data_IF_085046826711
#
_entry.id   IF_085046826711
#
_cell.length_a   1.000
_cell.length_b   1.000
_cell.length_c   1.000
_cell.angle_alpha   90.00
_cell.angle_beta   90.00
_cell.angle_gamma   90.00
#
_symmetry.space_group_name_H-M   'P 1'
#
loop_
_entity.id
_entity.type
_entity.pdbx_description
1 polymer ?
#
# COMPACT_ATOMS: atom_id res chain seq x y z
N UNK A 1 -19.51 0.49 -20.80
CA UNK A 1 -19.19 1.61 -20.27
C UNK A 1 -17.18 1.45 -20.80
N UNK A 2 -17.22 2.95 -21.42
CA UNK A 2 -15.99 3.14 -21.59
C UNK A 2 -14.96 3.80 -20.83
N UNK A 3 -13.93 3.44 -20.13
CA UNK A 3 -12.85 3.85 -19.47
C UNK A 3 -12.18 4.95 -19.96
N UNK A 4 -11.97 6.34 -19.54
CA UNK A 4 -10.87 7.17 -20.12
C UNK A 4 -9.93 7.20 -19.02
N UNK A 5 -8.90 7.31 -19.33
CA UNK A 5 -7.91 7.66 -18.59
C UNK A 5 -6.53 9.06 -18.52
N UNK A 6 -7.15 9.33 -17.45
CA UNK A 6 -6.37 10.80 -17.41
C UNK A 6 -5.07 10.66 -16.12
N UNK A 7 -4.19 10.74 -17.06
CA UNK A 7 -2.40 10.58 -16.28
C UNK A 7 -1.52 11.89 -15.84
N UNK A 8 -1.98 11.63 -14.82
CA UNK A 8 -0.93 13.13 -14.14
C UNK A 8 -0.58 12.69 -12.37
N UNK A 9 0.78 13.99 -12.35
CA UNK A 9 1.31 13.82 -11.02
C UNK A 9 -0.01 14.15 -10.12
N UNK A 10 0.53 13.37 -8.30
CA UNK A 10 -0.54 14.06 -7.63
C UNK A 10 -0.75 15.64 -7.28
N UNK A 11 0.31 16.29 -7.58
CA UNK A 11 0.51 17.47 -7.47
C UNK A 11 -0.25 18.38 -8.68
N UNK A 12 -0.74 17.94 -9.78
CA UNK A 12 -1.67 18.33 -10.24
C UNK A 12 -3.33 17.84 -10.26
N UNK A 13 -3.70 16.66 -9.47
CA UNK A 13 -4.62 16.45 -9.35
C UNK A 13 -5.42 17.00 -7.84
N UNK A 14 -4.59 17.65 -7.35
CA UNK A 14 -3.89 18.18 -5.75
C UNK A 14 -3.52 19.53 -5.82
N UNK A 15 -3.60 20.29 -6.42
CA UNK A 15 -2.88 22.12 -6.61
C UNK A 15 -2.31 22.33 -4.73
N UNK A 16 -3.26 22.49 -3.91
CA UNK A 16 -3.40 22.68 -2.51
C UNK A 16 -2.26 21.56 -2.10
N UNK A 17 -1.25 22.03 -1.70
CA UNK A 17 -0.43 21.13 -0.47
C UNK A 17 -0.31 20.55 0.51
N UNK A 18 -1.38 21.46 1.47
CA UNK A 18 -2.36 20.53 2.54
C UNK A 18 -3.17 19.66 2.10
N UNK A 19 -4.20 19.75 1.36
CA UNK A 19 -4.67 18.80 0.69
C UNK A 19 -3.90 17.64 0.08
N UNK A 20 -3.09 17.68 -0.78
CA UNK A 20 -2.22 16.73 -1.44
C UNK A 20 -1.71 16.23 -0.52
N UNK A 21 -1.17 16.66 0.99
CA UNK A 21 -0.50 16.03 2.04
C UNK A 21 -1.36 15.21 3.01
N UNK A 22 -2.95 15.48 3.07
CA UNK A 22 -4.04 15.14 3.70
C UNK A 22 -4.39 13.87 3.28
N UNK A 23 -4.27 13.70 1.39
CA UNK A 23 -4.79 12.92 0.89
C UNK A 23 -3.61 11.35 0.77
N UNK A 24 -2.39 12.10 0.44
CA UNK A 24 -1.05 11.20 0.88
C UNK A 24 -1.44 10.09 1.95
N UNK A 25 -1.44 11.24 2.90
CA UNK A 25 -1.35 10.50 4.48
C UNK A 25 -2.61 9.47 4.40
N UNK A 26 -3.29 10.34 4.34
CA UNK A 26 -5.20 9.27 4.47
C UNK A 26 -5.20 7.85 3.52
N UNK A 27 -4.35 7.86 2.71
CA UNK A 27 -3.90 6.35 1.71
C UNK A 27 -3.08 5.63 2.15
N UNK A 28 -1.99 6.43 2.53
CA UNK A 28 -1.08 5.31 2.55
C UNK A 28 -0.95 4.96 4.70
N UNK A 29 -1.52 5.96 5.39
CA UNK A 29 -1.26 5.62 6.75
C UNK A 29 -2.86 4.99 7.33
N UNK A 30 -4.06 5.39 6.55
CA UNK A 30 -5.37 4.68 7.02
C UNK A 30 -5.74 3.99 6.23
N UNK A 31 -6.07 4.16 4.73
CA UNK A 31 -6.72 3.42 3.74
C UNK A 31 -6.29 2.29 3.32
N UNK A 32 -5.06 2.33 3.44
CA UNK A 32 -4.00 0.63 2.61
C UNK A 32 -4.00 0.01 3.47
N UNK A 33 -3.44 -0.02 5.01
CA UNK A 33 -3.17 -0.26 6.18
C UNK A 33 -4.54 -1.32 6.17
N UNK A 34 -5.99 -0.59 6.78
CA UNK A 34 -6.95 -1.41 6.51
C UNK A 34 -7.24 -2.20 5.67
N UNK A 35 -7.14 -1.61 4.31
CA UNK A 35 -7.53 -2.86 3.05
C UNK A 35 -6.48 -4.00 2.85
N UNK A 36 -5.69 -3.81 3.44
CA UNK A 36 -4.44 -4.67 3.37
C UNK A 36 -4.62 -5.53 4.87
N UNK A 37 -5.45 -5.58 5.77
CA UNK A 37 -5.67 -6.22 6.73
C UNK A 37 -6.87 -7.50 6.28
N UNK A 38 -7.69 -6.25 6.13
CA UNK A 38 -9.49 -6.96 5.87
C UNK A 38 -8.76 -8.21 4.59
N UNK A 39 -8.43 -7.91 4.06
CA UNK A 39 -7.77 -8.35 2.58
C UNK A 39 -6.50 -8.92 2.12
N UNK A 40 -6.04 -9.64 3.37
CA UNK A 40 -4.67 -9.61 2.90
C UNK A 40 -4.02 -10.28 1.49
N UNK A 41 -4.70 -11.63 1.11
CA UNK A 41 -4.71 -12.19 -0.09
C UNK A 41 -5.23 -11.46 -1.29
N UNK A 42 -5.86 -10.26 -1.28
CA UNK A 42 -6.67 -9.61 -2.48
C UNK A 42 -5.68 -8.28 -2.47
N UNK A 43 -4.98 -8.00 -1.26
CA UNK A 43 -3.64 -7.01 -1.40
C UNK A 43 -2.31 -7.24 -2.26
N UNK A 44 -1.81 -8.52 -2.09
CA UNK A 44 -0.98 -8.76 -2.84
C UNK A 44 -1.04 -9.65 -4.36
N UNK A 45 -2.38 -10.50 -4.12
CA UNK A 45 -2.44 -11.61 -5.53
C UNK A 45 -3.28 -10.39 -6.64
N UNK A 46 -2.69 -9.80 -7.52
CA UNK A 46 -3.28 -8.99 -8.47
C UNK A 46 -3.72 -9.95 -9.48
N UNK A 47 -3.71 -11.18 -9.59
CA UNK A 47 -4.55 -11.90 -10.72
C UNK A 47 -4.18 -11.62 -12.15
N UNK A 48 -2.74 -11.50 -12.58
CA UNK A 48 -2.47 -10.59 -14.00
C UNK A 48 -2.28 -9.57 -13.76
N UNK A 49 -2.93 -8.49 -13.17
CA UNK A 49 -3.15 -7.10 -12.87
C UNK A 49 -1.30 -6.59 -13.12
N UNK A 50 -1.13 -5.69 -14.04
CA UNK A 50 -0.17 -4.89 -13.53
C UNK A 50 -0.42 -4.36 -12.17
N UNK A 51 0.82 -4.74 -11.09
CA UNK A 51 0.97 -3.76 -10.16
C UNK A 51 0.41 -2.45 -9.83
N UNK A 52 0.99 -1.40 -10.70
CA UNK A 52 1.00 -0.04 -10.60
C UNK A 52 -0.54 0.41 -11.06
N UNK A 53 -0.96 -0.31 -12.08
CA UNK A 53 -2.72 -0.34 -12.27
C UNK A 53 -3.51 -0.48 -10.85
N UNK A 54 -3.28 -1.77 -10.21
CA UNK A 54 -3.84 -2.27 -9.14
C UNK A 54 -3.94 -1.16 -8.06
N UNK A 55 -2.64 -0.59 -7.80
CA UNK A 55 -2.39 0.36 -6.59
C UNK A 55 -3.29 1.81 -7.44
N UNK A 56 -2.95 2.12 -8.39
CA UNK A 56 -4.01 3.12 -8.43
C UNK A 56 -5.34 3.19 -9.07
N UNK A 57 -5.98 1.79 -9.35
CA UNK A 57 -7.47 1.68 -8.74
C UNK A 57 -7.59 1.95 -7.39
N UNK A 58 -6.82 1.24 -6.38
CA UNK A 58 -6.67 1.08 -4.55
C UNK A 58 -6.36 3.10 -4.88
N UNK A 59 -5.83 3.79 -5.45
CA UNK A 59 -6.31 5.34 -5.08
C UNK A 59 -7.48 5.83 -5.46
N UNK A 60 -8.34 5.68 -6.40
CA UNK A 60 -9.23 5.64 -6.93
C UNK A 60 -10.72 5.33 -6.00
N UNK A 61 -10.57 3.93 -5.92
CA UNK A 61 -11.53 3.51 -4.69
C UNK A 61 -11.22 4.71 -3.13
N UNK A 62 -10.22 4.61 -2.97
CA UNK A 62 -9.84 5.55 -1.48
C UNK A 62 -10.56 7.36 -1.99
N UNK A 63 -10.00 7.82 -3.42
CA UNK A 63 -10.87 9.15 -3.54
C UNK A 63 -12.46 9.11 -3.56
N UNK A 64 -12.97 7.80 -3.97
CA UNK A 64 -14.84 7.54 -3.96
C UNK A 64 -15.02 7.69 -2.47
N UNK A 65 -14.29 6.90 -1.56
CA UNK A 65 -14.87 6.80 -0.05
C UNK A 65 -14.58 8.03 0.44
N UNK A 66 -13.52 8.92 0.36
CA UNK A 66 -12.95 9.72 0.69
C UNK A 66 -13.40 11.08 0.50
N UNK A 67 -14.62 11.05 -0.51
CA UNK A 67 -15.64 12.64 -1.02
C UNK A 67 -14.48 13.47 -1.82
N UNK A 68 -13.36 12.90 -2.38
CA UNK A 68 -12.23 13.87 -3.20
C UNK A 68 -12.69 13.38 -4.67
N UNK A 69 -14.03 12.70 -4.77
CA UNK A 69 -13.51 12.29 -6.10
C UNK A 69 -14.75 13.47 -7.15
N UNK A 70 -13.59 14.55 -8.12
CA UNK A 70 -14.61 15.53 -8.50
C UNK A 70 -16.08 14.77 -9.62
N UNK A 71 -17.23 15.33 -10.09
CA UNK A 71 -18.48 15.28 -10.46
C UNK A 71 -17.58 14.87 -11.63
N UNK A 72 -17.62 14.22 -12.12
CA UNK A 72 -17.14 13.53 -13.62
C UNK A 72 -17.68 11.76 -14.55
N UNK A 73 -18.10 11.46 -13.27
CA UNK A 73 -18.43 9.75 -13.87
C UNK A 73 -19.91 9.95 -14.12
N UNK A 74 -20.76 9.14 -15.16
CA UNK A 74 -21.54 9.17 -15.69
C UNK A 74 -22.22 7.46 -15.50
N UNK A 75 -22.98 6.90 -16.06
CA UNK A 75 -23.30 5.84 -15.91
C UNK A 75 -22.61 4.99 -17.81
N UNK A 76 -22.29 5.94 -18.81
CA UNK A 76 -21.74 5.58 -19.52
C UNK A 76 -20.24 5.53 -19.89
N UNK A 77 -19.74 6.49 -18.84
CA UNK A 77 -18.36 7.20 -19.04
C UNK A 77 -17.84 6.90 -17.42
N UNK A 78 -16.35 5.79 -17.22
CA UNK A 78 -16.17 5.96 -16.01
C UNK A 78 -14.78 6.80 -16.08
N UNK A 79 -13.96 7.43 -15.63
CA UNK A 79 -13.05 8.58 -15.78
C UNK A 79 -12.10 7.61 -14.41
N UNK A 80 -10.85 7.33 -14.97
CA UNK A 80 -10.07 6.19 -14.29
C UNK A 80 -8.57 7.48 -14.25
N UNK A 81 -8.56 8.11 -13.11
CA UNK A 81 -7.23 8.77 -12.15
C UNK A 81 -6.14 8.08 -11.97
N UNK A 82 -4.99 8.52 -13.19
CA UNK A 82 -3.84 7.82 -12.92
C UNK A 82 -2.98 8.62 -12.27
N UNK A 83 -2.78 8.75 -10.97
CA UNK A 83 -1.69 9.08 -10.23
C UNK A 83 0.12 8.61 -11.09
N UNK A 84 0.98 9.46 -11.70
CA UNK A 84 1.91 9.12 -12.46
C UNK A 84 2.93 8.87 -11.62
N UNK A 85 3.29 9.63 -10.54
CA UNK A 85 4.06 9.67 -9.74
C UNK A 85 4.02 8.01 -8.44
N UNK A 86 2.79 7.62 -8.07
CA UNK A 86 2.34 6.41 -8.04
C UNK A 86 2.83 5.55 -8.43
N UNK A 87 3.60 4.66 -8.10
CA UNK A 87 3.93 3.30 -8.78
C UNK A 87 4.15 2.21 -7.51
N UNK A 88 3.86 1.04 -8.49
CA UNK A 88 4.17 -0.58 -7.33
C UNK A 88 4.79 -1.94 -8.17
N UNK A 89 5.38 -2.49 -7.54
CA UNK A 89 6.12 -3.67 -7.89
C UNK A 89 5.44 -4.92 -7.40
N UNK A 90 5.45 -6.25 -7.62
CA UNK A 90 5.32 -7.46 -7.25
C UNK A 90 6.57 -7.91 -7.14
N UNK A 91 6.99 -8.29 -5.79
CA UNK A 91 8.12 -9.28 -5.66
C UNK A 91 8.36 -9.78 -4.24
N UNK A 92 9.18 -10.58 -3.95
CA UNK A 92 9.23 -11.34 -2.72
C UNK A 92 9.93 -11.22 -2.01
N UNK A 93 9.80 -10.66 -0.54
CA UNK A 93 10.89 -9.66 0.17
C UNK A 93 10.65 -10.99 1.53
N UNK A 94 11.89 -11.66 2.09
CA UNK A 94 12.24 -12.28 2.66
C UNK A 94 11.43 -13.62 2.21
N UNK A 95 11.17 -14.35 0.95
CA UNK A 95 10.80 -15.34 0.76
C UNK A 95 9.41 -15.48 0.78
N UNK A 96 8.67 -13.93 1.00
CA UNK A 96 7.21 -14.03 0.99
C UNK A 96 6.34 -12.78 0.04
N UNK A 97 5.42 -13.25 -0.55
CA UNK A 97 5.05 -12.16 -1.84
C UNK A 97 4.22 -11.14 -1.59
N UNK A 98 5.07 -10.22 -2.05
CA UNK A 98 4.90 -8.92 -1.17
C UNK A 98 4.51 -7.88 -2.87
N UNK A 99 3.53 -6.85 -2.09
CA UNK A 99 3.49 -5.79 -3.25
C UNK A 99 4.21 -4.38 -2.68
N UNK A 100 5.53 -3.98 -3.35
CA UNK A 100 6.07 -2.60 -2.48
C UNK A 100 5.82 -1.95 -3.66
N UNK A 101 5.31 -0.39 -2.90
CA UNK A 101 4.64 0.79 -3.50
C UNK A 101 5.61 1.45 -3.54
N UNK A 102 5.50 2.98 -4.08
CA UNK A 102 6.28 3.92 -4.10
C UNK A 102 5.25 5.49 -4.23
N UNK A 103 5.32 5.63 -3.33
CA UNK A 103 4.21 7.11 -3.11
C UNK A 103 4.85 7.99 -4.02
N UNK A 104 4.09 9.26 -4.22
CA UNK A 104 4.37 10.24 -4.55
C UNK A 104 5.62 10.83 -3.36
N UNK A 105 6.14 11.82 -4.18
CA UNK A 105 7.23 12.50 -3.40
C UNK A 105 6.28 13.15 -1.90
N UNK A 106 6.87 12.37 -0.45
CA UNK A 106 5.98 13.80 0.54
C UNK A 106 6.62 15.18 0.48
N UNK A 107 5.60 15.47 0.44
CA UNK A 107 5.63 17.24 1.10
C UNK A 107 5.35 17.79 2.78
N UNK A 108 4.80 16.82 3.62
CA UNK A 108 4.74 16.32 4.81
C UNK A 108 5.49 16.36 5.79
N UNK A 109 5.25 16.19 7.16
CA UNK A 109 6.79 15.72 8.00
C UNK A 109 5.98 13.98 8.24
N UNK A 110 6.61 12.92 8.42
CA UNK A 110 6.35 11.81 8.68
C UNK A 110 5.54 11.24 7.76
N UNK A 111 5.97 11.51 6.34
CA UNK A 111 5.09 10.73 5.52
C UNK A 111 5.40 9.54 4.60
N UNK A 112 4.80 8.30 4.32
CA UNK A 112 5.15 7.54 3.52
C UNK A 112 5.64 7.72 2.76
N UNK A 113 6.92 7.17 2.03
CA UNK A 113 7.56 7.19 0.51
C UNK A 113 7.52 6.03 -0.11
N UNK A 114 8.27 4.96 0.45
CA UNK A 114 7.95 3.47 0.27
C UNK A 114 6.69 2.84 1.63
N UNK A 115 5.72 1.99 1.47
CA UNK A 115 5.26 0.67 2.02
C UNK A 115 4.82 -0.26 1.09
N UNK A 116 4.91 -1.57 1.78
CA UNK A 116 4.70 -2.92 1.36
C UNK A 116 3.68 -3.48 2.24
N UNK A 117 2.85 -4.20 1.49
CA UNK A 117 2.05 -5.47 2.17
C UNK A 117 2.80 -6.70 1.83
N UNK A 118 3.49 -7.32 2.79
CA UNK A 118 3.72 -8.77 2.76
C UNK A 118 3.14 -9.79 3.54
N UNK A 119 2.36 -10.55 2.62
CA UNK A 119 1.48 -11.90 2.86
C UNK A 119 2.50 -12.79 2.90
N UNK A 120 2.46 -13.24 4.74
CA UNK A 120 2.91 -14.44 4.97
C UNK A 120 2.62 -15.59 4.47
N UNK A 121 3.16 -16.14 3.49
CA UNK A 121 2.86 -17.58 2.80
C UNK A 121 4.43 -17.62 1.75
N UNK A 122 4.57 -19.15 2.19
CA UNK A 122 5.39 -19.79 1.09
C UNK A 122 5.35 -19.30 0.15
N UNK A 123 6.56 -18.80 -1.15
CA UNK A 123 6.66 -18.93 -2.28
C UNK A 123 5.85 -19.58 -3.13
N UNK A 124 6.16 -21.06 -2.80
CA UNK A 124 5.20 -22.70 -3.95
C UNK A 124 4.50 -21.98 -3.88
N UNK A 125 3.26 -21.82 -2.48
CA UNK A 125 2.18 -21.88 -1.93
C UNK A 125 1.55 -20.41 -3.19
N UNK A 126 2.10 -19.44 -2.99
CA UNK A 126 1.70 -18.26 -3.71
C UNK A 126 1.52 -18.30 -5.23
N UNK A 127 3.08 -19.21 -6.48
CA UNK A 127 2.83 -19.51 -7.44
C UNK A 127 1.66 -20.23 -7.75
N UNK A 128 1.67 -21.54 -7.11
CA UNK A 128 0.82 -22.16 -7.31
C UNK A 128 -0.96 -21.50 -7.10
N UNK A 129 -1.05 -21.08 -6.82
CA UNK A 129 -2.30 -20.10 -6.60
C UNK A 129 -2.37 -18.87 -7.63
N UNK A 130 -1.19 -18.31 -7.89
CA UNK A 130 -1.54 -17.35 -8.45
C UNK A 130 -1.40 -17.98 -10.21
N UNK A 131 -1.06 -19.08 -10.51
CA UNK A 131 -1.04 -19.96 -11.60
C UNK A 131 -2.50 -20.41 -12.11
N UNK A 132 -3.05 -20.99 -10.70
CA UNK A 132 -4.74 -21.64 -10.97
C UNK A 132 -5.33 -20.07 -11.01
N UNK A 133 -4.83 -19.33 -10.77
CA UNK A 133 -6.01 -18.26 -10.97
C UNK A 133 -5.65 -17.76 -12.39
N UNK A 134 -4.62 -17.37 -12.65
CA UNK A 134 -4.06 -17.23 -14.32
C UNK A 134 -5.07 -17.95 -15.36
N UNK A 135 -4.98 -19.67 -14.98
CA UNK A 135 -5.78 -20.63 -15.59
C UNK A 135 -7.45 -20.65 -15.32
N UNK A 136 -7.41 -20.11 -14.58
CA UNK A 136 -9.48 -19.64 -14.60
C UNK A 136 -10.05 -19.12 -15.56
N UNK A 137 -10.87 -20.30 -16.07
CA UNK A 137 -11.74 -19.63 -17.36
C UNK A 137 -13.07 -19.82 -16.51
N UNK A 138 -13.62 -18.66 -16.70
CA UNK A 138 -14.92 -18.45 -15.95
C UNK A 138 -16.07 -20.14 -17.13
N UNK A 139 -16.20 -20.58 -17.97
CA UNK A 139 -16.25 -21.46 -18.68
C UNK A 139 -16.13 -22.92 -18.22
N UNK A 140 -15.06 -23.29 -17.75
CA UNK A 140 -15.24 -23.75 -16.72
C UNK A 140 -14.52 -24.19 -15.25
N UNK A 141 -15.58 -23.80 -14.28
CA UNK A 141 -14.81 -23.06 -12.76
C UNK A 141 -14.98 -24.36 -11.30
N UNK A 142 -15.40 -25.96 -12.57
CA UNK A 142 -15.21 -26.92 -11.94
C UNK A 142 -13.62 -27.62 -12.21
N UNK A 143 -12.87 -26.58 -13.09
CA UNK A 143 -11.91 -27.55 -13.20
C UNK A 143 -10.15 -26.20 -12.01
N UNK A 144 -11.19 -25.30 -11.59
CA UNK A 144 -10.36 -24.59 -10.30
C UNK A 144 -10.27 -24.95 -8.97
N UNK A 145 -9.18 -25.79 -8.90
CA UNK A 145 -8.95 -26.24 -7.43
C UNK A 145 -9.09 -25.04 -6.53
N UNK A 146 -10.15 -24.71 -5.71
CA UNK A 146 -10.10 -24.16 -4.89
C UNK A 146 -8.88 -24.46 -3.42
N UNK A 147 -8.74 -25.27 -3.01
CA UNK A 147 -7.87 -25.88 -2.36
C UNK A 147 -6.44 -25.01 -2.49
N UNK A 148 -6.23 -24.69 -3.69
CA UNK A 148 -5.04 -23.96 -3.95
C UNK A 148 -4.88 -22.36 -3.13
N UNK A 149 -6.14 -21.99 -3.07
CA UNK A 149 -6.33 -20.40 -2.29
C UNK A 149 -6.64 -20.49 -1.05
N UNK A 150 -6.27 -22.11 -0.30
CA UNK A 150 -6.60 -21.48 0.77
C UNK A 150 -5.64 -21.53 1.41
N UNK A 151 -4.28 -21.39 1.58
CA UNK A 151 -3.49 -21.13 2.24
C UNK A 151 -3.06 -19.68 2.43
N UNK A 152 -3.37 -19.01 1.51
CA UNK A 152 -3.54 -17.26 1.21
C UNK A 152 -4.80 -16.58 1.95
N UNK A 153 -5.75 -17.66 1.49
CA UNK A 153 -7.16 -17.23 2.66
C UNK A 153 -7.17 -17.12 4.07
N UNK A 154 -6.38 -17.55 4.84
CA UNK A 154 -5.83 -17.33 6.21
C UNK A 154 -4.35 -16.95 6.68
N UNK A 155 -3.80 -16.47 5.41
CA UNK A 155 -2.22 -16.19 6.03
C UNK A 155 -2.40 -14.53 6.17
N UNK A 156 -1.47 -14.18 7.45
CA UNK A 156 -1.70 -12.85 8.14
C UNK A 156 -0.83 -12.21 6.72
N UNK A 157 -0.68 -11.12 6.78
CA UNK A 157 0.01 -9.75 6.31
C UNK A 157 0.43 -8.74 7.41
N UNK A 158 1.64 -8.02 6.67
CA UNK A 158 2.27 -7.04 7.87
C UNK A 158 2.10 -5.83 6.75
N UNK A 159 2.04 -4.77 6.99
CA UNK A 159 2.03 -3.72 6.15
C UNK A 159 3.07 -2.96 6.80
N UNK A 160 3.83 -2.42 5.94
CA UNK A 160 5.48 -1.81 6.20
C UNK A 160 5.10 0.06 5.95
N UNK A 161 6.13 0.60 6.15
CA UNK A 161 6.30 2.02 5.61
C UNK A 161 7.68 2.51 6.07
N UNK A 162 7.90 3.25 4.85
CA UNK A 162 9.52 3.96 4.96
C UNK A 162 8.81 5.44 5.16
N UNK A 163 9.07 6.00 6.40
CA UNK A 163 8.27 7.36 6.34
C UNK A 163 9.54 8.47 5.85
N UNK A 164 9.53 9.13 5.32
CA UNK A 164 10.66 10.05 4.62
C UNK A 164 10.67 11.51 5.81
N UNK A 165 11.20 11.65 6.52
CA UNK A 165 11.49 12.66 7.39
C UNK A 165 11.94 14.19 6.47
N UNK A 166 11.29 14.69 6.19
CA UNK A 166 10.97 16.00 5.71
C UNK A 166 12.00 17.47 6.60
N UNK A 167 12.35 17.29 7.55
CA UNK A 167 12.38 18.40 9.06
C UNK A 167 13.89 17.93 9.40
N UNK A 168 14.41 17.43 8.65
CA UNK A 168 16.10 17.22 9.04
C UNK A 168 16.84 18.41 8.35
N UNK A 169 16.67 19.66 9.14
CA UNK A 169 17.94 20.67 8.87
C UNK A 169 19.32 19.93 8.92
N UNK A 170 19.60 19.63 7.62
CA UNK A 170 20.95 18.26 7.15
C UNK A 170 21.28 18.31 6.15
N UNK A 171 22.83 17.70 5.80
CA UNK A 171 22.96 17.44 4.82
C UNK A 171 21.97 17.14 3.27
N UNK A 172 22.32 16.81 2.05
CA UNK A 172 21.54 16.56 1.21
C UNK A 172 21.68 15.01 1.35
N UNK A 173 22.22 14.30 2.14
CA UNK A 173 21.96 12.91 2.32
C UNK A 173 21.26 12.48 3.74
N UNK A 174 21.37 13.08 4.21
CA UNK A 174 20.06 13.10 5.45
C UNK A 174 18.41 13.21 5.18
N UNK A 175 18.35 14.13 4.04
CA UNK A 175 17.13 14.06 2.96
C UNK A 175 16.96 13.51 2.44
N UNK A 176 17.88 12.29 2.41
CA UNK A 176 17.64 11.06 1.65
C UNK A 176 17.20 9.12 3.01
N UNK A 177 17.06 9.92 4.25
CA UNK A 177 16.58 8.92 4.98
C UNK A 177 15.31 8.37 5.42
N UNK A 178 14.93 7.77 5.28
CA UNK A 178 13.61 7.59 6.16
C UNK A 178 13.19 6.30 7.24
N UNK A 179 12.40 6.68 8.28
CA UNK A 179 12.43 5.74 9.11
C UNK A 179 11.30 4.46 9.28
N UNK A 180 11.73 3.17 9.35
CA UNK A 180 10.82 2.08 9.05
C UNK A 180 9.95 1.97 10.29
N UNK A 181 8.51 1.76 10.10
CA UNK A 181 7.27 1.75 10.67
C UNK A 181 6.57 0.73 10.08
N UNK A 182 5.90 0.36 11.00
CA UNK A 182 5.11 -0.95 10.87
C UNK A 182 3.57 -0.54 11.36
N UNK A 183 2.47 -0.77 10.75
CA UNK A 183 1.32 -1.18 11.22
C UNK A 183 0.55 -2.02 11.10
N UNK A 184 0.10 -2.44 12.19
CA UNK A 184 -0.13 -3.77 12.73
C UNK A 184 -2.09 -3.56 12.51
N UNK A 185 -2.14 -4.59 12.60
CA UNK A 185 -3.77 -5.41 12.46
C UNK A 185 -4.71 -4.20 13.69
N UNK A 186 -4.41 -4.18 14.64
CA UNK A 186 -4.96 -3.34 15.76
C UNK A 186 -4.94 -1.94 15.47
N UNK A 187 -4.32 -1.88 14.66
CA UNK A 187 -4.04 0.21 13.96
C UNK A 187 -3.03 0.81 14.74
N UNK A 188 -2.25 -0.14 15.49
CA UNK A 188 -1.01 0.58 15.92
C UNK A 188 0.17 0.98 14.76
N UNK A 189 0.75 2.39 14.83
CA UNK A 189 1.60 2.18 14.45
C UNK A 189 2.93 2.22 15.08
N UNK A 190 3.64 1.38 15.33
CA UNK A 190 5.12 0.73 15.21
C UNK A 190 6.34 1.55 14.50
N UNK A 191 7.51 2.40 14.95
CA UNK A 191 8.87 2.91 14.78
C UNK A 191 9.74 1.75 14.92
N UNK A 192 10.47 1.62 14.48
CA UNK A 192 11.62 0.35 14.91
C UNK A 192 12.95 1.16 14.80
N UNK A 193 12.63 2.58 14.55
CA UNK A 193 14.28 3.08 15.20
C UNK A 193 15.27 2.72 14.02
N UNK A 194 14.51 2.91 13.35
CA UNK A 194 16.07 2.14 11.95
C UNK A 194 15.63 3.37 11.27
N UNK A 195 16.85 4.11 10.46
CA UNK A 195 16.77 4.89 9.63
C UNK A 195 17.13 4.24 8.74
N UNK A 196 16.75 4.44 7.13
CA UNK A 196 17.43 3.59 6.12
C UNK A 196 16.96 5.01 5.14
N UNK A 197 18.19 5.08 3.78
CA UNK A 197 17.98 5.37 2.61
C UNK A 197 16.78 5.14 2.10
N UNK A 198 15.87 6.50 1.61
CA UNK A 198 15.04 6.44 0.50
C UNK A 198 14.97 5.86 -0.83
N UNK A 199 15.62 4.68 -0.42
CA UNK A 199 15.98 3.50 -1.61
C UNK A 199 14.40 2.73 -1.76
N UNK A 200 14.00 1.94 -2.94
CA UNK A 200 13.12 0.53 -2.93
C UNK A 200 13.87 -0.77 -1.89
N UNK A 201 15.26 -0.56 -2.55
CA UNK A 201 16.54 -1.44 -1.81
C UNK A 201 16.55 -1.77 -0.67
N UNK A 202 17.10 -0.75 -0.27
CA UNK A 202 16.97 -0.21 1.49
C UNK A 202 15.69 -0.75 2.16
N UNK A 203 14.71 -0.47 2.19
CA UNK A 203 13.34 -0.41 2.61
C UNK A 203 13.33 -1.52 2.18
N UNK A 204 13.27 -2.47 1.55
CA UNK A 204 12.72 -4.23 1.00
C UNK A 204 14.40 -5.12 2.13
N UNK A 205 15.33 -4.28 2.21
CA UNK A 205 16.42 -4.89 3.03
C UNK A 205 15.88 -4.93 4.44
N UNK A 206 15.10 -3.37 4.81
CA UNK A 206 14.92 -3.21 5.85
C UNK A 206 13.95 -4.02 6.45
N UNK A 207 12.70 -4.36 5.53
CA UNK A 207 11.76 -5.19 5.55
C UNK A 207 11.87 -6.84 6.06
N UNK A 208 13.02 -7.64 5.45
CA UNK A 208 13.29 -8.35 5.52
C UNK A 208 14.49 -8.80 6.89
N UNK A 209 14.83 -7.59 7.21
CA UNK A 209 14.92 -7.98 8.70
C UNK A 209 14.22 -7.71 9.74
N UNK A 210 13.16 -6.95 9.92
CA UNK A 210 12.09 -6.40 10.80
C UNK A 210 11.01 -8.06 10.56
N UNK A 211 11.10 -8.87 9.29
CA UNK A 211 10.29 -10.24 9.56
C UNK A 211 11.41 -11.08 10.13
N UNK A 212 12.36 -11.04 10.18
CA UNK A 212 13.10 -12.17 10.62
C UNK A 212 13.06 -11.80 12.29
N UNK A 213 12.96 -10.68 12.40
CA UNK A 213 12.69 -10.34 14.09
C UNK A 213 11.55 -10.71 14.66
N UNK A 214 10.53 -10.85 13.61
CA UNK A 214 9.14 -11.76 14.06
C UNK A 214 8.42 -10.29 15.04
N UNK A 215 7.42 -10.55 15.66
CA UNK A 215 6.95 -9.62 16.58
C UNK A 215 7.71 -9.18 17.99
N UNK A 216 8.97 -9.44 18.28
CA UNK A 216 9.49 -9.42 19.29
C UNK A 216 10.66 -8.02 19.19
N UNK A 217 10.22 -7.07 18.43
CA UNK A 217 10.53 -6.03 18.12
C UNK A 217 9.89 -5.21 19.37
N UNK A 218 10.53 -4.59 20.00
CA UNK A 218 10.33 -3.88 21.09
C UNK A 218 9.92 -2.67 20.77
N UNK A 219 8.34 -2.08 20.79
CA UNK A 219 8.23 -1.06 20.25
C UNK A 219 8.82 0.34 20.74
N UNK A 220 9.60 0.86 20.30
CA UNK A 220 10.41 1.72 20.94
C UNK A 220 9.12 3.35 20.63
N UNK A 221 9.12 3.98 21.39
CA UNK A 221 8.08 4.82 21.54
C UNK A 221 6.63 4.97 20.18
N UNK A 222 5.46 4.42 20.94
CA UNK A 222 4.43 4.66 20.18
C UNK A 222 3.97 6.09 20.00
N UNK A 223 4.42 6.89 19.13
CA UNK A 223 4.25 8.17 18.89
C UNK A 223 2.08 8.24 18.72
N UNK A 224 1.72 9.30 20.21
CA UNK A 224 0.46 8.88 19.60
C UNK A 224 0.00 9.98 18.59
N UNK A 225 -0.68 9.63 17.66
CA UNK A 225 -1.18 10.20 16.44
C UNK A 225 -2.45 11.19 17.11
N UNK A 226 -2.01 12.50 17.80
CA UNK A 226 -2.71 13.30 17.98
C UNK A 226 -4.21 13.04 17.21
N UNK A 227 -5.11 13.26 17.94
CA UNK A 227 -6.15 12.78 17.63
C UNK A 227 -6.74 14.37 16.27
N UNK A 228 -6.35 14.45 15.18
CA UNK A 228 -7.04 15.14 13.85
C UNK A 228 -8.95 13.90 13.83
N UNK A 229 -9.53 14.15 14.49
CA UNK A 229 -10.79 13.58 14.35
C UNK A 229 -11.43 14.33 12.97
N UNK A 230 -10.70 13.72 12.15
CA UNK A 230 -12.02 13.57 10.98
C UNK A 230 -13.05 12.89 11.06
N UNK A 231 -13.90 13.23 11.18
CA UNK A 231 -15.23 11.88 11.10
C UNK A 231 -15.16 11.59 9.86
N UNK A 232 -15.15 11.34 8.82
CA UNK A 232 -15.33 10.25 8.09
C UNK A 232 -16.66 9.61 8.58
N UNK A 233 -17.68 9.39 8.05
CA UNK A 233 -18.48 8.12 8.32
C UNK A 233 -18.29 7.03 7.53
N UNK A 234 -16.75 6.31 8.01
CA UNK A 234 -16.35 5.55 6.88
C UNK A 234 -17.09 4.09 7.92
N UNK A 235 -18.38 3.62 6.78
CA UNK A 235 -19.02 2.44 6.51
C UNK A 235 -18.44 1.86 5.76
N UNK A 236 -17.63 0.30 6.14
CA UNK A 236 -17.28 -0.28 5.11
C UNK A 236 -18.17 -0.61 4.37
N UNK A 237 -18.14 -0.98 3.11
CA UNK A 237 -18.65 -1.53 2.34
C UNK A 237 -19.31 -2.87 2.64
#
# INVERSE_FOLDING_TARGET
MNILEESRPLAEFYPDAQERSRAHYAFAHRFLPHYAHQNPMRAVLLNGTDPTRFIQARWQMFEDVAGLRPYGDTPERLLFRRVTDLTAWHEFVGGHPALVIQMPVPEGPACAFYLTVVLLVSESAFQAADAALRAYTPEAPEQFDQRLLAPLRTAPCRYFTLEKSLGLEGTAEELKLGILCEWTRDGSHCNFGVHLPATREAFTDGVIRALALGSDVAASATSNPESLTFSMPWRPP
#
